data_IF_246223504433
#
_entry.id   IF_246223504433
#
_cell.length_a   1.000
_cell.length_b   1.000
_cell.length_c   1.000
_cell.angle_alpha   90.00
_cell.angle_beta   90.00
_cell.angle_gamma   90.00
#
_symmetry.space_group_name_H-M   'P 1'
#
loop_
_entity.id
_entity.type
_entity.pdbx_description
1 polymer ?
#
# COMPACT_ATOMS: atom_id res chain seq x y z
N UNK A 1 53.96 -5.76 59.48
CA UNK A 1 54.48 -4.84 58.63
C UNK A 1 55.64 -5.88 57.44
N UNK A 2 54.95 -5.64 55.93
CA UNK A 2 56.13 -6.25 54.88
C UNK A 2 55.45 -5.30 53.91
N UNK A 3 55.64 -4.03 53.24
CA UNK A 3 54.94 -3.58 52.32
C UNK A 3 55.14 -4.47 50.87
N UNK A 4 54.36 -4.74 50.54
CA UNK A 4 54.92 -5.49 48.59
C UNK A 4 54.05 -4.42 47.71
N UNK A 5 55.64 -4.03 47.06
CA UNK A 5 55.72 -3.01 46.24
C UNK A 5 55.12 -4.24 44.49
N UNK A 6 54.36 -3.28 44.15
CA UNK A 6 53.91 -3.95 42.81
C UNK A 6 54.72 -2.99 42.08
N UNK A 7 55.51 -3.83 41.24
CA UNK A 7 56.02 -3.32 40.03
C UNK A 7 55.57 -2.38 39.08
N UNK A 8 55.90 -1.36 38.42
CA UNK A 8 55.53 -0.13 37.56
C UNK A 8 55.12 -0.48 36.42
N UNK A 9 55.54 -1.96 35.86
CA UNK A 9 56.05 -1.98 34.57
C UNK A 9 54.34 -2.50 34.32
N UNK A 10 53.36 -2.67 35.51
CA UNK A 10 52.14 -3.13 34.88
C UNK A 10 50.96 -2.12 34.91
N UNK A 11 51.45 -1.40 34.81
CA UNK A 11 50.97 0.05 34.34
C UNK A 11 50.92 0.88 33.24
N UNK A 12 52.07 0.56 32.39
CA UNK A 12 52.06 1.28 30.79
C UNK A 12 51.61 0.48 29.77
N UNK A 13 51.24 -1.01 30.09
CA UNK A 13 51.06 -1.72 29.05
C UNK A 13 49.22 -1.74 29.04
N UNK A 14 48.63 -0.93 30.18
CA UNK A 14 47.27 -0.66 29.67
C UNK A 14 47.15 0.55 29.11
N UNK A 15 47.81 1.25 28.71
CA UNK A 15 47.35 2.71 28.59
C UNK A 15 47.06 2.70 27.08
N UNK A 16 48.70 1.58 26.51
CA UNK A 16 47.76 1.17 24.75
C UNK A 16 47.09 0.61 24.45
N UNK A 17 46.44 0.07 25.23
CA UNK A 17 44.65 -0.71 25.20
C UNK A 17 43.58 0.25 24.76
N UNK A 18 43.68 1.80 24.60
CA UNK A 18 42.53 2.47 24.58
C UNK A 18 42.62 3.10 23.44
N UNK A 19 43.45 3.30 22.57
CA UNK A 19 43.53 3.32 20.93
C UNK A 19 43.21 2.81 19.63
N UNK A 20 43.04 1.37 20.40
CA UNK A 20 42.10 -0.03 19.24
C UNK A 20 40.98 0.02 19.51
N UNK A 21 39.87 0.31 20.69
CA UNK A 21 38.30 -0.06 20.28
C UNK A 21 38.00 0.28 19.15
N UNK A 22 37.69 -0.58 18.02
CA UNK A 22 37.03 -0.16 16.84
C UNK A 22 35.98 0.39 17.33
N UNK A 23 35.33 1.36 16.78
CA UNK A 23 34.64 2.24 16.69
C UNK A 23 33.25 1.29 16.66
N UNK A 24 32.42 1.55 17.87
CA UNK A 24 31.00 0.74 18.16
C UNK A 24 30.34 2.07 17.17
N UNK A 25 30.47 1.74 15.41
CA UNK A 25 29.78 2.01 14.71
C UNK A 25 28.90 1.33 14.77
N UNK A 26 28.11 2.41 15.60
CA UNK A 26 26.21 1.00 15.58
C UNK A 26 26.08 0.43 14.14
N UNK A 27 26.02 -0.82 14.51
CA UNK A 27 25.23 -1.66 13.19
C UNK A 27 24.09 -1.80 13.49
N UNK A 28 23.20 -0.60 13.76
CA UNK A 28 21.90 -0.28 12.96
C UNK A 28 21.81 -0.54 11.74
N UNK A 29 22.50 -1.71 11.56
CA UNK A 29 21.82 -2.23 10.05
C UNK A 29 20.38 -2.68 10.34
N UNK A 30 19.38 -1.91 9.40
CA UNK A 30 18.28 -1.92 9.91
C UNK A 30 17.99 -3.78 10.13
N UNK A 31 17.55 -3.86 11.01
CA UNK A 31 16.48 -5.32 10.79
C UNK A 31 15.38 -4.46 10.11
N UNK A 32 15.19 -4.57 8.73
CA UNK A 32 14.31 -4.90 8.23
C UNK A 32 13.30 -6.05 8.62
N UNK A 33 12.73 -6.03 9.56
CA UNK A 33 11.52 -7.53 9.99
C UNK A 33 10.61 -7.51 9.09
N UNK A 34 11.21 -8.19 8.04
CA UNK A 34 10.49 -9.31 7.44
C UNK A 34 8.72 -9.20 7.48
N UNK A 35 8.34 -8.81 7.24
CA UNK A 35 6.70 -8.39 7.40
C UNK A 35 6.38 -9.75 7.12
N UNK A 36 5.46 -10.64 8.08
CA UNK A 36 4.94 -11.75 7.79
C UNK A 36 3.42 -11.45 6.92
N UNK A 37 3.85 -11.53 5.55
CA UNK A 37 2.24 -11.30 4.65
C UNK A 37 1.79 -13.13 4.38
N UNK A 38 0.51 -12.44 4.50
CA UNK A 38 -0.39 -14.08 4.17
C UNK A 38 0.21 -14.69 2.86
N UNK A 39 0.20 -15.59 2.27
CA UNK A 39 0.49 -15.94 0.99
C UNK A 39 -0.54 -14.81 0.12
N UNK A 40 -1.20 -14.48 -0.15
CA UNK A 40 -2.07 -13.99 -1.08
C UNK A 40 -3.20 -12.92 -0.65
N UNK A 41 -3.04 -12.16 -0.74
CA UNK A 41 -4.27 -10.86 -0.41
C UNK A 41 -4.37 -9.76 -1.11
N UNK A 42 -5.81 -9.17 -1.58
CA UNK A 42 -5.89 -8.08 -1.77
C UNK A 42 -7.42 -7.65 -1.42
N UNK A 43 -6.86 -6.13 -1.62
CA UNK A 43 -8.15 -5.08 -1.24
C UNK A 43 -8.58 -4.33 -1.96
N UNK A 44 -9.61 -3.71 -2.36
CA UNK A 44 -9.73 -2.38 -3.45
C UNK A 44 -10.75 -1.58 -2.25
N UNK A 45 -10.01 0.09 -2.39
CA UNK A 45 -11.03 1.15 -1.49
C UNK A 45 -10.68 2.28 -2.55
N UNK A 46 -12.27 2.62 -2.53
CA UNK A 46 -11.77 4.49 -3.04
C UNK A 46 -11.34 5.64 -2.13
N UNK A 47 -11.04 6.09 -2.33
CA UNK A 47 -10.06 7.58 -1.81
C UNK A 47 -10.83 7.92 -0.60
N UNK A 48 -12.29 8.19 -1.23
CA UNK A 48 -13.45 9.26 -0.38
C UNK A 48 -14.75 8.05 -0.22
N UNK A 49 -15.04 7.75 0.99
CA UNK A 49 -16.07 6.70 0.81
C UNK A 49 -18.05 7.57 0.55
N UNK A 50 -17.74 8.79 0.12
CA UNK A 50 -18.86 8.94 -0.31
C UNK A 50 -18.63 10.60 -0.95
N UNK A 51 -19.00 11.36 -1.91
CA UNK A 51 -18.96 12.66 -2.57
C UNK A 51 -20.57 12.78 -2.87
N UNK A 52 -20.45 14.28 -2.97
CA UNK A 52 -21.84 15.44 -2.88
C UNK A 52 -20.98 15.95 -3.85
N UNK A 53 -21.54 16.28 -5.26
CA UNK A 53 -21.70 17.24 -6.64
C UNK A 53 -22.90 17.74 -7.03
N UNK A 54 -22.46 19.03 -7.40
CA UNK A 54 -23.49 19.70 -8.26
C UNK A 54 -24.31 18.62 -9.39
N UNK A 55 -25.41 19.48 -9.45
CA UNK A 55 -26.23 18.37 -10.82
C UNK A 55 -25.35 18.49 -12.57
N UNK A 56 -25.02 16.90 -12.96
CA UNK A 56 -24.66 17.25 -13.74
C UNK A 56 -22.95 17.21 -14.06
N UNK A 57 -22.23 17.22 -13.12
CA UNK A 57 -20.67 17.68 -12.32
C UNK A 57 -20.23 15.89 -12.63
N UNK A 58 -19.10 16.10 -13.27
CA UNK A 58 -18.70 14.28 -13.44
C UNK A 58 -17.66 14.24 -12.02
N UNK A 59 -17.47 13.11 -11.64
CA UNK A 59 -16.92 12.75 -10.57
C UNK A 59 -15.35 12.35 -10.90
N UNK A 60 -14.40 12.22 -10.47
CA UNK A 60 -12.81 11.50 -10.99
C UNK A 60 -12.33 11.10 -9.62
N UNK A 61 -12.00 10.05 -8.86
CA UNK A 61 -11.56 10.05 -7.82
C UNK A 61 -10.29 8.43 -8.00
N UNK A 62 -9.50 8.62 -6.80
CA UNK A 62 -8.85 7.61 -7.11
C UNK A 62 -9.26 6.07 -6.11
N UNK A 63 -9.10 4.93 -6.72
CA UNK A 63 -9.00 4.29 -5.92
C UNK A 63 -8.24 2.99 -5.92
N UNK A 64 -7.71 2.74 -4.71
CA UNK A 64 -6.48 2.05 -5.12
C UNK A 64 -6.75 0.32 -4.81
N UNK A 65 -5.94 -0.25 -5.57
CA UNK A 65 -5.97 -1.86 -5.26
C UNK A 65 -4.82 -1.82 -4.78
N UNK A 66 -4.56 -3.12 -3.73
CA UNK A 66 -3.83 -3.53 -3.07
C UNK A 66 -3.23 -4.93 -3.26
N UNK A 67 -2.36 -5.67 -2.83
CA UNK A 67 -1.62 -6.74 -2.58
C UNK A 67 -1.43 -6.29 -1.84
N UNK A 68 -1.55 -7.22 -0.55
CA UNK A 68 -0.71 -7.63 0.65
C UNK A 68 -0.07 -9.10 0.85
N UNK A 69 -0.26 -9.64 -0.48
CA UNK A 69 0.54 -10.95 -0.49
C UNK A 69 1.80 -11.39 -0.01
N UNK A 70 2.36 -12.44 -0.58
CA UNK A 70 3.69 -12.68 -0.98
C UNK A 70 3.70 -13.03 -2.13
N UNK A 71 2.92 -13.04 -3.03
CA UNK A 71 2.79 -13.53 -4.55
C UNK A 71 2.32 -12.19 -5.03
N UNK A 72 2.68 -12.20 -6.30
CA UNK A 72 2.37 -11.30 -6.95
C UNK A 72 0.87 -11.11 -7.63
N UNK A 73 -0.10 -10.52 -8.38
CA UNK A 73 -1.11 -10.84 -8.70
C UNK A 73 -1.93 -9.87 -9.24
N UNK A 74 -2.24 -10.19 -10.80
CA UNK A 74 -2.94 -9.83 -11.69
C UNK A 74 -4.63 -9.68 -11.15
N UNK A 75 -5.22 -8.40 -10.91
CA UNK A 75 -5.97 -8.38 -10.35
C UNK A 75 -7.38 -7.09 -11.34
N UNK A 76 -8.38 -7.89 -11.69
CA UNK A 76 -9.62 -7.14 -12.72
C UNK A 76 -10.26 -6.34 -11.45
N UNK A 77 -10.89 -5.58 -12.16
CA UNK A 77 -11.52 -4.55 -11.35
C UNK A 77 -12.69 -4.04 -12.06
N UNK A 78 -14.00 -4.45 -11.78
CA UNK A 78 -15.18 -4.34 -12.24
C UNK A 78 -16.13 -3.41 -11.61
N UNK A 79 -17.37 -2.80 -11.82
CA UNK A 79 -18.33 -2.00 -11.73
C UNK A 79 -19.71 -2.90 -11.70
N UNK A 80 -20.12 -3.70 -11.01
CA UNK A 80 -21.21 -4.99 -11.33
C UNK A 80 -22.67 -4.44 -11.72
N UNK A 81 -22.79 -3.53 -11.25
CA UNK A 81 -23.74 -2.50 -11.64
C UNK A 81 -23.81 -0.91 -11.50
N UNK A 82 -24.20 -0.52 -12.95
CA UNK A 82 -23.96 1.09 -12.80
C UNK A 82 -25.52 1.68 -12.45
N UNK A 83 -26.03 2.86 -12.06
CA UNK A 83 -26.99 3.67 -11.71
C UNK A 83 -27.57 3.90 -12.98
N UNK A 84 -28.89 3.79 -13.58
CA UNK A 84 -29.61 4.12 -14.58
C UNK A 84 -29.21 5.93 -14.74
N UNK A 85 -28.73 6.37 -15.76
CA UNK A 85 -28.44 7.02 -16.41
C UNK A 85 -27.22 8.07 -16.02
N UNK A 86 -26.20 7.42 -15.08
CA UNK A 86 -25.08 7.31 -15.14
C UNK A 86 -24.27 6.55 -16.05
N UNK A 87 -22.98 6.64 -16.32
CA UNK A 87 -22.04 6.15 -16.98
C UNK A 87 -20.69 6.03 -16.03
N UNK A 88 -19.94 4.57 -16.06
CA UNK A 88 -18.72 4.84 -14.88
C UNK A 88 -18.26 3.43 -15.65
N UNK A 89 -16.30 3.78 -15.17
CA UNK A 89 -15.41 3.71 -16.06
C UNK A 89 -14.20 3.25 -14.96
N UNK A 90 -13.35 2.54 -15.67
CA UNK A 90 -12.24 2.54 -14.59
C UNK A 90 -11.38 3.04 -15.34
N UNK A 91 -10.06 3.95 -15.34
CA UNK A 91 -9.23 4.37 -15.82
C UNK A 91 -7.78 4.76 -15.67
N UNK A 92 -7.04 4.51 -16.08
CA UNK A 92 -5.70 4.94 -15.76
C UNK A 92 -4.81 5.84 -17.44
N UNK A 93 -3.94 7.09 -16.40
CA UNK A 93 -3.76 7.92 -17.51
C UNK A 93 -4.92 8.02 -18.81
N UNK A 94 -4.87 7.99 -19.92
CA UNK A 94 -5.43 8.19 -21.17
C UNK A 94 -6.05 7.03 -21.77
N UNK A 95 -6.32 5.34 -20.51
CA UNK A 95 -6.81 4.54 -21.02
C UNK A 95 -7.72 4.32 -20.09
N UNK A 96 -8.87 3.28 -20.70
CA UNK A 96 -10.09 2.55 -20.02
C UNK A 96 -9.55 1.40 -20.19
N UNK A 97 -9.54 0.90 -18.19
CA UNK A 97 -8.71 -0.44 -17.71
C UNK A 97 -9.47 -1.23 -17.39
N UNK A 98 -9.89 -2.47 -17.10
CA UNK A 98 -10.49 -3.82 -16.50
C UNK A 98 -9.67 -4.27 -15.45
N UNK A 99 -8.44 -3.97 -15.12
CA UNK A 99 -7.48 -4.64 -14.29
C UNK A 99 -6.35 -4.10 -14.29
N UNK A 100 -5.37 -4.53 -12.73
CA UNK A 100 -4.12 -3.74 -12.86
C UNK A 100 -3.22 -4.95 -12.29
N UNK A 101 -2.18 -5.53 -12.58
CA UNK A 101 -1.05 -6.18 -11.87
C UNK A 101 -0.49 -5.79 -10.99
N UNK A 102 -0.39 -6.17 -9.72
CA UNK A 102 0.13 -5.39 -8.91
C UNK A 102 0.95 -6.06 -7.86
N UNK A 103 2.55 -6.19 -7.63
CA UNK A 103 3.41 -6.53 -7.05
C UNK A 103 3.24 -6.95 -5.63
N UNK A 104 3.89 -7.83 -4.79
CA UNK A 104 3.60 -8.44 -3.72
C UNK A 104 4.01 -7.01 -2.94
N UNK A 105 3.26 -7.08 -1.60
CA UNK A 105 3.06 -5.90 -1.09
C UNK A 105 3.12 -4.37 -1.12
N UNK A 106 2.44 -3.96 -2.64
CA UNK A 106 2.36 -3.01 -3.41
C UNK A 106 1.04 -2.59 -3.44
N UNK A 107 0.40 -1.60 -3.89
CA UNK A 107 -0.46 -1.21 -4.40
C UNK A 107 -0.33 -0.26 -5.79
N UNK A 108 -1.56 -0.33 -6.16
CA UNK A 108 -1.80 0.70 -7.73
C UNK A 108 -2.90 1.50 -7.50
N UNK A 109 -2.56 2.65 -7.89
CA UNK A 109 -4.20 3.79 -8.29
C UNK A 109 -4.37 3.38 -9.46
N UNK A 110 -6.01 3.45 -9.05
CA UNK A 110 -6.58 3.30 -10.58
C UNK A 110 -7.73 4.78 -10.76
N UNK A 111 -7.91 5.37 -11.51
CA UNK A 111 -9.24 6.32 -11.45
C UNK A 111 -10.48 5.66 -12.01
N UNK A 112 -11.50 5.92 -10.64
CA UNK A 112 -13.04 5.84 -10.77
C UNK A 112 -13.69 6.96 -11.38
N UNK A 113 -14.20 7.05 -12.65
CA UNK A 113 -14.60 7.92 -13.50
C UNK A 113 -16.32 7.48 -13.53
N UNK A 114 -16.68 8.73 -12.95
CA UNK A 114 -18.33 8.49 -12.99
C UNK A 114 -19.16 9.74 -13.72
N UNK A 115 -19.58 9.48 -14.52
CA UNK A 115 -20.18 10.54 -15.43
C UNK A 115 -21.62 10.58 -15.39
N UNK A 116 -22.80 11.73 -15.23
CA UNK A 116 -23.99 11.79 -14.88
C UNK A 116 -24.70 11.93 -16.32
N UNK A 117 -25.41 11.32 -16.74
CA UNK A 117 -26.07 11.88 -18.16
C UNK A 117 -27.15 13.18 -17.70
N UNK A 118 -27.21 14.12 -18.89
CA UNK A 118 -27.87 15.11 -18.42
C UNK A 118 -29.23 16.03 -17.61
N UNK A 119 -30.40 14.27 -18.05
CA UNK A 119 -31.33 14.15 -16.92
C UNK A 119 -31.19 13.36 -15.68
N UNK A 120 -30.20 12.88 -15.41
CA UNK A 120 -29.74 12.30 -13.98
C UNK A 120 -30.09 13.74 -12.80
N UNK A 121 -31.71 13.02 -12.44
CA UNK A 121 -32.47 13.43 -11.13
C UNK A 121 -31.20 13.83 -9.47
N UNK A 122 -31.74 14.72 -8.72
CA UNK A 122 -30.55 14.69 -7.37
C UNK A 122 -30.80 13.52 -6.46
N UNK A 123 -30.06 13.19 -6.14
CA UNK A 123 -30.21 12.02 -5.03
C UNK A 123 -28.67 11.46 -4.93
N UNK A 124 -29.16 10.28 -4.35
CA UNK A 124 -28.09 9.40 -4.02
C UNK A 124 -27.93 7.93 -4.26
N UNK A 125 -27.01 8.12 -5.21
CA UNK A 125 -26.52 7.23 -5.97
C UNK A 125 -25.39 5.98 -5.65
N UNK A 126 -25.20 4.71 -5.59
CA UNK A 126 -24.11 3.87 -5.14
C UNK A 126 -23.51 3.21 -5.75
N UNK A 127 -22.26 2.93 -6.17
CA UNK A 127 -21.25 2.03 -7.35
C UNK A 127 -20.70 1.10 -6.47
N UNK A 128 -21.23 0.21 -6.28
CA UNK A 128 -20.46 -1.36 -6.14
C UNK A 128 -19.33 -1.33 -6.78
N UNK A 129 -17.97 -1.94 -6.41
CA UNK A 129 -16.52 -1.90 -7.00
C UNK A 129 -16.22 -3.32 -6.58
N UNK A 130 -15.61 -4.20 -7.42
CA UNK A 130 -15.14 -5.28 -7.31
C UNK A 130 -14.01 -5.48 -7.54
N UNK A 131 -12.80 -6.37 -6.96
CA UNK A 131 -11.50 -7.13 -7.59
C UNK A 131 -11.65 -8.56 -7.33
N UNK A 132 -10.68 -8.96 -8.03
CA UNK A 132 -10.78 -10.68 -8.65
C UNK A 132 -9.38 -10.67 -8.94
N UNK A 133 -9.19 -11.41 -8.55
CA UNK A 133 -7.71 -12.44 -8.99
C UNK A 133 -8.40 -13.24 -10.76
N UNK A 134 -7.02 -13.53 -11.31
CA UNK A 134 -7.43 -14.31 -12.53
C UNK A 134 -8.10 -15.61 -12.52
N UNK A 135 -7.35 -16.21 -11.12
CA UNK A 135 -7.94 -17.44 -11.40
C UNK A 135 -9.16 -17.79 -9.95
N UNK A 136 -9.82 -16.52 -10.34
CA UNK A 136 -11.36 -16.28 -9.57
C UNK A 136 -10.95 -16.27 -7.65
N UNK A 137 -9.95 -16.86 -7.03
CA UNK A 137 -9.48 -17.37 -5.38
C UNK A 137 -9.76 -16.55 -4.99
N UNK A 138 -9.28 -15.05 -4.95
CA UNK A 138 -9.97 -13.75 -4.30
C UNK A 138 -10.50 -12.88 -4.66
N UNK A 139 -11.40 -12.15 -4.20
CA UNK A 139 -11.98 -11.38 -4.11
C UNK A 139 -12.11 -10.03 -3.18
N UNK A 140 -12.10 -8.69 -3.56
CA UNK A 140 -12.45 -7.88 -2.62
C UNK A 140 -13.83 -6.57 -3.23
N UNK A 141 -13.81 -5.93 -2.36
CA UNK A 141 -15.27 -5.50 -2.65
C UNK A 141 -15.32 -4.26 -1.94
N UNK A 142 -15.61 -3.39 -2.68
CA UNK A 142 -15.84 -1.71 -1.84
C UNK A 142 -17.22 -1.34 -2.73
N UNK A 143 -17.51 -0.03 -2.44
CA UNK A 143 -18.63 1.04 -2.87
C UNK A 143 -18.39 2.75 -2.50
N UNK A 144 -18.51 2.76 -4.04
CA UNK A 144 -18.91 4.91 -3.56
C UNK A 144 -20.42 5.14 -3.71
#
# INVERSE_FOLDING_TARGET
MKRRHVPFLWLFTLCLMVLLTPSLATRALSEEKKRDLPQRAISIAPEYTGIVVSKGESVSIDLTVANGGREDESIEVAIPTVPQGWNAKIKTYSFDVTGVHVASDKSKSLTLKLDPQEDVAPGKYVFPITAQTIDGKLTASSRL
#
